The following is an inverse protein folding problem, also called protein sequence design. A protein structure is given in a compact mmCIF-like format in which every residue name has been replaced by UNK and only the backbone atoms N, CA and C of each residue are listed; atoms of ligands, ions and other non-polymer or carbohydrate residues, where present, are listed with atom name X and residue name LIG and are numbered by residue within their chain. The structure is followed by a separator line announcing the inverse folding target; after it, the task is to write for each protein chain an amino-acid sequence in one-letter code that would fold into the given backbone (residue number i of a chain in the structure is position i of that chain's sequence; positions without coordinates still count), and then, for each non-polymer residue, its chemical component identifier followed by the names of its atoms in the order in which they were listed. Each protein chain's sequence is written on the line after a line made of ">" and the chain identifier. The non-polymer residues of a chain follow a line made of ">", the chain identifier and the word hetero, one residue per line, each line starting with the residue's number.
data_IF_026236163446
#
_entry.id   IF_026236163446
#
_cell.length_a   1.000
_cell.length_b   1.000
_cell.length_c   1.000
_cell.angle_alpha   90.00
_cell.angle_beta   90.00
_cell.angle_gamma   90.00
#
_symmetry.space_group_name_H-M   'P 1'
#
loop_
_entity.id
_entity.type
_entity.pdbx_description
1 polymer ?
#
# COMPACT_ATOMS: atom_id res chain seq x y z
N UNK A 1 0.03 -20.13 0.74
CA UNK A 1 -1.00 -19.73 -0.40
C UNK A 1 -0.56 -20.61 -2.04
N UNK A 2 -1.91 -20.48 -2.87
CA UNK A 2 -1.26 -21.33 -4.13
C UNK A 2 -0.83 -20.07 -5.10
N UNK A 3 0.11 -20.19 -5.95
CA UNK A 3 0.37 -19.34 -6.60
C UNK A 3 -0.22 -18.59 -7.78
N UNK A 4 -1.45 -18.94 -8.38
CA UNK A 4 -2.78 -18.62 -8.64
C UNK A 4 -3.10 -18.04 -8.08
N UNK A 5 -3.58 -18.04 -6.50
CA UNK A 5 -4.43 -16.50 -5.51
C UNK A 5 -3.56 -15.79 -5.65
N UNK A 6 -1.68 -16.21 -5.55
CA UNK A 6 -1.28 -14.32 -5.04
C UNK A 6 -0.92 -13.85 -6.80
N UNK A 7 -1.41 -14.39 -7.33
CA UNK A 7 -1.15 -13.67 -8.84
C UNK A 7 -2.56 -12.75 -8.60
N UNK A 8 -4.06 -13.52 -8.79
CA UNK A 8 -5.19 -12.63 -8.50
C UNK A 8 -5.04 -11.61 -7.83
N UNK A 9 -4.62 -11.91 -6.42
CA UNK A 9 -4.14 -10.84 -5.32
C UNK A 9 -3.36 -9.54 -6.13
N UNK A 10 -2.11 -9.88 -6.12
CA UNK A 10 -1.45 -8.45 -7.20
C UNK A 10 -1.76 -7.68 -8.44
N UNK A 11 -2.84 -8.27 -9.18
CA UNK A 11 -3.74 -8.25 -10.45
C UNK A 11 -4.51 -7.22 -9.40
N UNK A 12 -5.48 -7.69 -8.26
CA UNK A 12 -6.61 -6.79 -7.89
C UNK A 12 -6.20 -6.00 -7.23
N UNK A 13 -4.96 -5.67 -6.50
CA UNK A 13 -4.29 -4.92 -5.41
C UNK A 13 -3.41 -4.24 -6.28
N UNK A 14 -3.41 -3.78 -7.84
CA UNK A 14 -2.58 -3.25 -8.56
C UNK A 14 -1.68 -1.90 -7.90
N UNK A 15 -2.34 -0.87 -7.83
CA UNK A 15 -2.55 0.24 -7.27
C UNK A 15 -1.64 0.31 -5.85
N UNK A 16 -2.05 -0.26 -5.17
CA UNK A 16 -1.68 -0.43 -3.64
C UNK A 16 -0.13 -0.93 -3.67
N UNK A 17 -0.50 -2.24 -4.79
CA UNK A 17 1.14 -2.50 -4.79
C UNK A 17 2.32 -1.51 -5.39
N UNK A 18 1.20 -1.32 -6.17
CA UNK A 18 2.75 0.29 -6.97
C UNK A 18 2.80 1.39 -5.80
N UNK A 19 2.21 1.65 -4.89
CA UNK A 19 2.29 2.69 -3.75
C UNK A 19 3.03 1.95 -2.93
N UNK A 20 3.00 0.76 -2.63
CA UNK A 20 3.98 0.32 -1.49
C UNK A 20 5.55 0.12 -2.13
N UNK A 21 5.41 -0.45 -3.53
CA UNK A 21 6.64 -0.85 -3.71
C UNK A 21 7.40 0.38 -4.37
N UNK A 22 7.01 1.12 -4.99
CA UNK A 22 7.67 2.18 -5.27
C UNK A 22 8.21 3.60 -4.09
N UNK A 23 6.66 4.12 -3.88
CA UNK A 23 6.80 5.02 -2.80
C UNK A 23 7.23 5.07 -1.79
N UNK A 24 6.62 3.85 -1.56
CA UNK A 24 7.74 3.23 0.32
C UNK A 24 8.22 2.20 -0.33
N UNK A 25 9.17 2.35 -1.41
CA UNK A 25 10.84 1.59 -0.95
C UNK A 25 11.66 1.70 -0.27
N UNK A 26 12.06 0.52 0.34
CA UNK A 26 12.95 1.55 1.52
C UNK A 26 14.27 1.74 1.10
N UNK A 27 14.35 2.01 -0.32
CA UNK A 27 15.60 2.45 -1.26
C UNK A 27 15.28 3.67 -1.71
N UNK A 28 14.32 4.26 -2.09
CA UNK A 28 13.57 5.48 -2.33
C UNK A 28 12.22 6.22 -2.31
N UNK A 29 11.98 6.16 -0.87
CA UNK A 29 10.86 7.07 -0.64
C UNK A 29 11.36 8.37 -0.21
N UNK A 30 12.58 8.39 0.28
CA UNK A 30 13.30 10.02 0.70
C UNK A 30 12.99 10.69 -0.85
N UNK A 31 12.84 10.07 -1.91
CA UNK A 31 13.06 10.62 -3.53
C UNK A 31 11.34 11.45 -3.09
N UNK A 32 10.38 10.74 -2.54
CA UNK A 32 8.99 10.91 -2.70
C UNK A 32 8.05 11.82 -1.38
N UNK A 33 8.94 11.80 -0.30
CA UNK A 33 8.83 12.85 0.75
C UNK A 33 9.78 12.41 2.04
N UNK A 34 9.31 12.75 2.96
CA UNK A 34 9.90 12.24 4.74
C UNK A 34 8.91 12.17 5.46
N UNK A 35 7.39 12.28 5.07
CA UNK A 35 6.28 11.55 5.69
C UNK A 35 5.54 10.64 5.08
N UNK A 36 4.62 10.15 5.22
CA UNK A 36 3.59 9.07 5.19
C UNK A 36 3.03 10.19 3.79
N UNK A 37 2.48 11.38 4.68
CA UNK A 37 1.65 12.09 4.15
C UNK A 37 2.06 13.15 2.37
N UNK A 38 3.27 13.47 2.52
CA UNK A 38 3.85 14.19 1.13
C UNK A 38 4.05 12.73 0.05
N UNK A 39 4.38 11.46 0.95
CA UNK A 39 4.34 10.08 -0.06
C UNK A 39 3.07 10.25 -0.83
N UNK A 40 2.44 10.45 -0.13
CA UNK A 40 0.71 10.05 -0.75
C UNK A 40 0.13 11.35 -1.05
N UNK A 41 0.40 12.67 -1.32
CA UNK A 41 0.64 13.49 -2.04
C UNK A 41 1.40 13.49 -3.32
N UNK A 42 2.69 12.99 -3.51
CA UNK A 42 3.46 12.84 -3.90
C UNK A 42 2.71 11.54 -5.63
N UNK A 43 2.42 10.16 -4.63
CA UNK A 43 1.38 8.98 -5.09
C UNK A 43 0.44 9.95 -6.17
N UNK A 44 -0.61 10.94 -5.51
CA UNK A 44 -1.52 11.38 -6.27
C UNK A 44 -0.91 12.60 -7.87
N UNK A 45 -0.59 13.23 -7.16
CA UNK A 45 0.52 14.24 -8.59
C UNK A 45 1.06 13.28 -9.39
N UNK A 46 1.39 12.34 -8.91
CA UNK A 46 2.45 11.52 -10.33
C UNK A 46 1.17 10.67 -11.09
N UNK A 47 0.31 10.11 -10.30
CA UNK A 47 -0.70 9.21 -11.10
C UNK A 47 -2.16 9.60 -11.53
N UNK A 48 -1.99 11.25 -10.88
CA UNK A 48 -3.90 11.81 -11.12
C UNK A 48 -4.90 10.92 -10.62
N UNK A 49 -5.82 11.56 -10.69
CA UNK A 49 -7.08 11.20 -9.67
C UNK A 49 -7.90 9.44 -9.72
N UNK A 50 -7.83 9.18 -10.78
CA UNK A 50 -8.51 8.00 -11.48
C UNK A 50 -7.72 6.70 -10.57
N UNK A 51 -6.12 6.85 -10.50
CA UNK A 51 -5.45 5.70 -9.94
C UNK A 51 -5.79 5.94 -8.39
N UNK A 52 -5.63 7.28 -7.84
CA UNK A 52 -5.72 7.75 -6.30
C UNK A 52 -7.23 7.27 -6.09
N UNK A 53 -8.47 7.41 -7.01
CA UNK A 53 -9.70 6.43 -6.91
C UNK A 53 -9.45 4.78 -6.85
N UNK A 54 -8.85 3.95 -7.80
CA UNK A 54 -8.61 3.18 -7.65
C UNK A 54 -7.92 2.28 -6.24
N UNK A 55 -7.33 3.21 -6.02
CA UNK A 55 -5.95 3.34 -4.33
C UNK A 55 -7.13 3.03 -3.51
N UNK A 56 -8.17 3.78 -3.30
CA UNK A 56 -8.97 3.82 -2.50
C UNK A 56 -10.24 2.89 -2.18
N UNK A 57 -10.60 2.12 -3.42
CA UNK A 57 -10.89 1.53 -3.43
C UNK A 57 -10.38 -0.05 -2.75
N UNK A 58 -9.33 -0.09 -3.83
CA UNK A 58 -8.47 -1.03 -3.30
C UNK A 58 -7.81 -1.00 -1.78
N UNK A 59 -7.69 -0.10 -1.21
CA UNK A 59 -7.55 -0.36 0.55
C UNK A 59 -8.63 -0.50 1.04
N UNK A 60 -9.98 -0.04 0.98
CA UNK A 60 -11.22 -0.07 1.38
C UNK A 60 -11.51 -1.50 1.33
N UNK A 61 -11.27 -2.29 0.55
CA UNK A 61 -11.20 -3.64 0.25
C UNK A 61 -10.63 -4.50 1.46
N UNK A 62 -9.03 -4.07 0.86
CA UNK A 62 -7.73 -4.57 2.25
C UNK A 62 -8.68 -4.78 3.67
N UNK A 63 -9.30 -3.41 3.72
CA UNK A 63 -9.30 -3.20 5.12
C UNK A 63 -10.96 -4.11 5.66
N UNK A 64 -11.18 -5.30 4.69
CA UNK A 64 -12.15 -5.98 5.36
C UNK A 64 -11.49 -7.18 5.69
N UNK A 65 -10.53 -7.30 5.63
CA UNK A 65 -9.78 -8.51 6.14
C UNK A 65 -10.08 -8.01 7.56
N UNK A 66 -10.55 -8.97 7.92
CA UNK A 66 -10.67 -8.76 10.02
C UNK A 66 -9.56 -8.74 10.57
N UNK A 67 -8.81 -9.87 10.32
CA UNK A 67 -7.54 -10.65 10.79
C UNK A 67 -6.93 -10.44 10.41
N UNK A 68 -5.96 -9.67 11.54
CA UNK A 68 -4.82 -9.02 10.94
C UNK A 68 -3.15 -9.39 10.69
N UNK A 69 -3.57 -11.38 10.90
CA UNK A 69 -2.43 -11.82 10.50
C UNK A 69 -2.66 -12.11 8.76
N UNK A 70 -3.87 -12.57 8.29
CA UNK A 70 -4.62 -12.50 7.15
C UNK A 70 -4.03 -11.31 6.37
N UNK A 71 -4.20 -10.06 7.01
CA UNK A 71 -3.66 -9.15 6.43
C UNK A 71 -2.74 -9.20 6.06
N UNK A 72 -1.52 -9.35 7.30
CA UNK A 72 -0.15 -8.88 7.46
C UNK A 72 0.61 -9.87 6.11
N UNK A 73 -0.27 -10.96 5.98
CA UNK A 73 -0.02 -11.57 5.04
C UNK A 73 0.03 -11.53 3.54
N UNK A 74 -1.34 -11.01 3.68
CA UNK A 74 -1.43 -10.62 2.18
C UNK A 74 -0.59 -9.25 1.91
N UNK A 75 -0.44 -8.30 2.70
CA UNK A 75 -0.21 -6.96 2.29
C UNK A 75 1.40 -7.26 2.23
N UNK A 76 2.19 -8.21 3.08
CA UNK A 76 3.85 -9.25 3.04
C UNK A 76 3.96 -9.75 1.71
N UNK A 77 2.69 -9.78 0.69
CA UNK A 77 2.79 -10.48 -0.71
C UNK A 77 2.90 -9.58 -1.56
N UNK A 78 2.11 -8.25 -1.25
CA UNK A 78 2.10 -7.38 -2.19
C UNK A 78 3.39 -6.54 -2.10
N UNK A 79 4.20 -6.14 -0.87
CA UNK A 79 5.43 -5.32 -0.65
C UNK A 79 6.43 -5.92 -1.15
N UNK A 80 6.35 -7.45 -1.20
CA UNK A 80 7.55 -7.85 -1.83
C UNK A 80 9.14 -7.82 -1.36
N UNK A 81 8.86 -7.41 0.07
CA UNK A 81 9.75 -7.30 1.06
C UNK A 81 10.41 -5.57 0.71
N UNK A 82 9.61 -5.01 -0.19
CA UNK A 82 10.52 -3.70 -0.14
C UNK A 82 9.94 -2.48 0.44
N UNK A 83 9.12 -2.87 1.57
CA UNK A 83 8.55 -1.43 2.65
C UNK A 83 8.69 -2.65 3.91
N UNK A 84 9.11 -1.18 4.64
CA UNK A 84 9.62 -1.38 6.46
C UNK A 84 8.66 -0.73 6.95
N UNK A 85 7.28 -1.35 7.33
CA UNK A 85 6.57 -0.09 8.08
C UNK A 85 6.95 0.19 9.39
N UNK A 86 7.94 -0.99 10.24
CA UNK A 86 8.31 -1.05 11.25
C UNK A 86 9.06 0.35 11.74
N UNK A 87 9.84 0.83 10.16
CA UNK A 87 10.97 2.13 10.31
C UNK A 87 9.16 3.63 10.58
N UNK A 88 8.17 3.77 10.26
CA UNK A 88 7.25 4.49 9.95
C UNK A 88 6.72 4.11 11.07
N UNK A 89 6.68 3.14 12.22
CA UNK A 89 6.13 3.44 13.46
C UNK A 89 4.44 2.32 13.46
N UNK A 90 4.48 2.17 11.96
CA UNK A 90 2.84 1.54 11.54
C UNK A 90 2.53 -0.04 12.05
N UNK A 91 1.61 -0.56 12.28
CA UNK A 91 1.01 -2.09 11.49
C UNK A 91 0.29 -1.86 9.72
N UNK A 92 0.46 -2.61 9.27
CA UNK A 92 -0.25 -2.56 8.09
C UNK A 92 -1.92 -2.52 8.19
N UNK A 93 -2.32 -2.19 9.16
CA UNK A 93 -4.36 -1.45 9.47
C UNK A 93 -3.94 0.14 9.35
N UNK A 94 -3.30 0.26 10.23
CA UNK A 94 -2.82 1.32 10.77
C UNK A 94 -2.48 2.30 9.52
N UNK A 95 -1.25 2.05 9.16
CA UNK A 95 -1.06 2.71 7.56
C UNK A 95 -1.85 2.54 6.82
N UNK A 96 -2.73 1.46 6.20
CA UNK A 96 -4.02 1.75 5.25
C UNK A 96 -4.87 2.79 6.07
N UNK A 97 -5.24 2.75 7.13
CA UNK A 97 -6.21 3.67 7.45
C UNK A 97 -5.87 5.01 7.45
N UNK A 98 -4.17 5.32 7.38
CA UNK A 98 -3.72 6.45 7.56
C UNK A 98 -3.86 7.37 5.75
N UNK A 99 -3.19 5.93 5.16
CA UNK A 99 -3.14 6.85 3.37
C UNK A 99 -4.76 6.86 2.94
N UNK A 100 -5.49 5.93 4.02
CA UNK A 100 -7.28 6.24 3.38
C UNK A 100 -7.67 7.91 3.56
N UNK A 101 -7.25 8.26 4.76
CA UNK A 101 -7.42 9.38 5.00
C UNK A 101 -7.04 10.34 4.51
N UNK A 102 -5.73 10.32 4.02
CA UNK A 102 -5.24 11.15 2.53
C UNK A 102 -5.40 11.22 1.44
N UNK A 103 -6.32 10.11 1.43
CA UNK A 103 -6.89 10.09 -0.30
C UNK A 103 -8.27 10.83 -0.60
#
# INVERSE_FOLDING_TARGET
>A
MNRFRNWRLRRKFSSLGVMIRVFFSNHDCDAFGETIEEIVESYCDYNGKAEALCLKNEITEMLQTEDDSELESRMALLAENRCNLKAWGETWRSFLQRVLTLL
#
